data_IF_846417799909
#
_entry.id   IF_846417799909
#
_cell.length_a   1.000
_cell.length_b   1.000
_cell.length_c   1.000
_cell.angle_alpha   90.00
_cell.angle_beta   90.00
_cell.angle_gamma   90.00
#
_symmetry.space_group_name_H-M   'P 1'
#
loop_
_entity.id
_entity.type
_entity.pdbx_description
1 polymer ?
#
# COMPACT_ATOMS: atom_id res chain seq x y z
N UNK A 1 -2.65 -16.96 6.94
CA UNK A 1 -3.34 -16.46 6.22
C UNK A 1 -3.29 -16.96 4.78
N UNK A 2 -3.91 -17.94 3.28
CA UNK A 2 -3.56 -17.42 2.43
C UNK A 2 -4.11 -16.40 2.02
N UNK A 3 -2.72 -15.79 1.04
CA UNK A 3 -2.64 -14.66 0.60
C UNK A 3 -3.28 -14.77 -0.97
N UNK A 4 -3.66 -15.96 -1.70
CA UNK A 4 -3.99 -15.70 -2.34
C UNK A 4 -5.98 -15.49 -2.21
N UNK A 5 -6.30 -16.67 -1.33
CA UNK A 5 -7.18 -16.47 -0.83
C UNK A 5 -7.76 -14.88 -0.72
N UNK A 6 -7.44 -14.31 0.42
CA UNK A 6 -7.57 -12.51 0.42
C UNK A 6 -7.28 -11.81 -0.91
N UNK A 7 -6.87 -12.16 -1.62
CA UNK A 7 -6.39 -11.29 -2.88
C UNK A 7 -8.04 -11.57 -3.49
N UNK A 8 -8.42 -12.86 -3.47
CA UNK A 8 -9.51 -12.99 -4.90
C UNK A 8 -10.72 -12.42 -4.08
N UNK A 9 -10.85 -12.04 -2.11
CA UNK A 9 -12.20 -11.95 -1.57
C UNK A 9 -12.25 -10.32 -1.83
N UNK A 10 -11.01 -9.56 -2.07
CA UNK A 10 -10.80 -8.53 -1.72
C UNK A 10 -10.94 -7.75 -2.95
N UNK A 11 -10.82 -8.65 -4.12
CA UNK A 11 -11.28 -8.48 -5.93
C UNK A 11 -13.12 -8.26 -6.21
N UNK A 12 -13.36 -9.50 -4.87
CA UNK A 12 -14.79 -9.99 -5.49
C UNK A 12 -15.87 -9.60 -4.63
N UNK A 13 -15.48 -9.33 -3.24
CA UNK A 13 -16.41 -8.81 -2.50
C UNK A 13 -16.50 -7.39 -2.74
N UNK A 14 -17.73 -7.40 -2.35
CA UNK A 14 -18.45 -5.61 -2.82
C UNK A 14 -18.79 -4.49 -1.27
N UNK A 15 -17.75 -5.57 0.09
CA UNK A 15 -17.72 -4.93 1.03
C UNK A 15 -15.91 -5.23 1.51
N UNK A 16 -15.51 -4.34 1.13
CA UNK A 16 -13.77 -4.59 1.40
C UNK A 16 -13.59 -4.16 2.77
N UNK A 17 -14.40 -3.40 3.58
CA UNK A 17 -14.16 -3.52 5.28
C UNK A 17 -14.37 -4.69 5.62
N UNK A 18 -15.63 -4.95 5.39
CA UNK A 18 -15.36 -6.32 5.94
C UNK A 18 -14.53 -7.79 5.31
N UNK A 19 -13.76 -7.61 3.69
CA UNK A 19 -12.82 -8.16 3.70
C UNK A 19 -11.55 -7.98 4.68
N UNK A 20 -11.03 -6.50 5.12
CA UNK A 20 -10.23 -6.14 5.23
C UNK A 20 -10.22 -6.83 6.89
N UNK A 21 -11.50 -6.64 7.96
CA UNK A 21 -12.13 -7.36 9.03
C UNK A 21 -11.60 -8.82 9.54
N UNK A 22 -12.02 -9.50 8.30
CA UNK A 22 -11.36 -11.28 7.76
C UNK A 22 -9.76 -11.31 8.07
N UNK A 23 -9.33 -10.16 7.50
CA UNK A 23 -8.08 -10.27 6.69
C UNK A 23 -7.26 -9.68 8.48
N UNK A 24 -7.84 -8.95 9.67
CA UNK A 24 -7.07 -8.68 11.05
C UNK A 24 -7.57 -10.27 11.51
N UNK A 25 -8.86 -10.64 11.80
CA UNK A 25 -8.56 -12.03 12.20
C UNK A 25 -7.58 -12.84 12.02
N UNK A 26 -7.06 -13.29 10.75
CA UNK A 26 -6.11 -14.18 10.61
C UNK A 26 -5.16 -13.88 10.65
N UNK A 27 -4.47 -12.50 10.41
CA UNK A 27 -3.42 -12.05 10.59
C UNK A 27 -3.39 -12.18 12.50
N UNK A 28 -4.23 -11.44 13.34
CA UNK A 28 -4.12 -11.91 14.72
C UNK A 28 -4.26 -13.62 15.29
N UNK A 29 -4.66 -14.44 14.81
CA UNK A 29 -3.99 -15.55 15.01
C UNK A 29 -2.94 -16.28 14.89
N UNK A 30 -1.95 -15.67 13.74
CA UNK A 30 -1.00 -15.46 13.57
C UNK A 30 0.20 -14.27 13.22
N UNK A 31 0.31 -13.51 14.17
CA UNK A 31 0.52 -12.61 14.11
C UNK A 31 2.29 -12.38 14.08
N UNK A 32 3.18 -13.19 13.85
CA UNK A 32 4.50 -13.33 13.38
C UNK A 32 4.48 -13.73 11.93
N UNK A 33 3.38 -13.85 10.92
CA UNK A 33 3.43 -14.08 10.17
C UNK A 33 3.10 -13.40 9.06
N UNK A 34 2.71 -12.20 9.28
CA UNK A 34 2.38 -11.10 8.59
C UNK A 34 2.35 -10.05 9.10
N UNK A 35 3.47 -8.81 8.30
CA UNK A 35 3.19 -7.06 8.89
C UNK A 35 2.71 -6.51 7.95
N UNK A 36 2.53 -5.01 8.26
CA UNK A 36 2.01 -4.11 7.72
C UNK A 36 2.93 -3.18 7.51
N UNK A 37 3.38 -2.53 6.08
CA UNK A 37 4.34 -1.49 5.93
C UNK A 37 3.99 -0.08 5.35
N UNK A 38 3.79 0.86 5.92
CA UNK A 38 3.32 2.24 5.05
C UNK A 38 4.63 2.34 4.46
N UNK A 39 4.86 2.86 2.92
CA UNK A 39 5.96 3.47 2.50
C UNK A 39 5.39 4.48 1.76
N UNK A 40 6.03 5.71 2.42
CA UNK A 40 6.14 7.09 2.12
C UNK A 40 6.63 7.25 1.44
N UNK A 41 6.23 8.58 0.18
CA UNK A 41 7.30 8.67 -1.19
C UNK A 41 8.22 10.04 -0.31
N UNK A 42 9.67 10.00 -0.63
CA UNK A 42 10.37 10.81 0.26
C UNK A 42 10.51 12.21 -0.98
N UNK A 43 10.31 12.28 -2.13
CA UNK A 43 10.26 13.33 -2.95
C UNK A 43 8.77 13.55 -3.43
N UNK A 44 7.77 13.82 -2.48
CA UNK A 44 6.95 14.75 -3.34
C UNK A 44 6.86 15.64 -3.86
N UNK A 45 7.79 16.62 -3.40
CA UNK A 45 8.22 17.91 -4.31
C UNK A 45 8.40 17.94 -4.90
N UNK A 46 8.99 16.68 -6.05
CA UNK A 46 9.18 16.37 -7.34
C UNK A 46 7.86 15.98 -7.72
N UNK A 47 6.91 15.44 -7.64
CA UNK A 47 5.87 15.14 -8.32
C UNK A 47 4.72 16.74 -8.36
N UNK A 48 5.11 16.26 -10.12
CA UNK A 48 4.74 17.85 -10.40
C UNK A 48 3.72 16.62 -11.59
N UNK A 49 2.51 18.07 -11.96
CA UNK A 49 1.17 17.31 -13.44
C UNK A 49 0.34 16.81 -12.58
N UNK A 50 -0.82 16.01 -13.37
CA UNK A 50 -2.15 15.76 -13.10
C UNK A 50 -1.72 14.20 -12.04
N UNK A 51 -2.59 13.70 -11.47
CA UNK A 51 -2.52 12.76 -10.42
C UNK A 51 -2.71 11.39 -11.36
N UNK A 52 -3.03 11.38 -12.64
CA UNK A 52 -2.69 9.89 -12.91
C UNK A 52 -0.82 9.38 -13.68
N UNK A 53 -0.26 10.54 -13.56
CA UNK A 53 1.09 10.46 -14.21
C UNK A 53 1.54 9.99 -12.79
N UNK A 54 1.63 10.01 -11.74
CA UNK A 54 1.98 9.42 -10.66
C UNK A 54 1.25 8.00 -10.60
N UNK A 55 0.50 8.07 -10.65
CA UNK A 55 -0.65 6.53 -10.64
C UNK A 55 0.09 5.79 -11.78
N UNK A 56 1.07 6.09 -12.92
CA UNK A 56 1.94 5.83 -13.76
C UNK A 56 3.21 5.68 -13.07
N UNK A 57 3.76 6.55 -12.49
CA UNK A 57 4.86 5.78 -11.76
C UNK A 57 4.88 4.85 -10.87
N UNK A 58 3.79 4.76 -10.16
CA UNK A 58 3.33 3.43 -8.86
C UNK A 58 3.30 2.51 -9.96
N UNK A 59 2.43 2.41 -11.14
CA UNK A 59 2.49 0.95 -12.18
C UNK A 59 3.70 0.43 -12.28
N UNK A 60 5.09 1.71 -12.58
CA UNK A 60 5.77 1.15 -12.95
C UNK A 60 6.81 0.70 -12.25
N UNK A 61 6.73 1.33 -10.66
CA UNK A 61 7.25 0.41 -9.82
C UNK A 61 6.94 -1.11 -9.12
N UNK A 62 5.34 -1.09 -9.28
CA UNK A 62 4.51 -2.65 -8.92
C UNK A 62 4.98 -3.63 -10.24
N UNK A 63 5.53 -3.25 -11.71
CA UNK A 63 6.51 -3.87 -12.63
C UNK A 63 7.56 -4.52 -12.18
N UNK A 64 8.34 -3.89 -11.56
CA UNK A 64 9.69 -3.91 -11.08
C UNK A 64 9.89 -5.13 -9.79
N UNK A 65 8.48 -4.77 -8.91
CA UNK A 65 8.24 -6.13 -7.90
C UNK A 65 7.61 -7.05 -8.34
N UNK A 66 7.20 -7.78 -9.58
CA UNK A 66 6.25 -8.37 -9.97
C UNK A 66 6.57 -9.45 -9.22
N UNK A 67 7.74 -10.24 -9.35
CA UNK A 67 8.27 -11.45 -8.38
C UNK A 67 7.75 -11.50 -7.04
N UNK A 68 7.18 -10.41 -6.67
CA UNK A 68 6.47 -10.35 -5.04
C UNK A 68 5.14 -10.56 -5.15
N UNK A 69 4.55 -9.93 -6.25
CA UNK A 69 3.20 -10.28 -6.79
C UNK A 69 2.56 -11.84 -5.87
N UNK A 70 3.03 -12.80 -6.06
CA UNK A 70 3.02 -14.26 -5.01
C UNK A 70 2.93 -14.06 -4.21
N UNK A 71 3.49 -13.16 -3.33
CA UNK A 71 3.44 -13.36 -1.56
C UNK A 71 2.65 -12.20 -0.92
N UNK A 72 2.77 -11.12 -1.63
CA UNK A 72 2.55 -9.64 -0.95
C UNK A 72 1.34 -9.38 -1.89
N UNK A 73 1.00 -8.14 -0.84
CA UNK A 73 -0.23 -7.11 -1.65
C UNK A 73 0.02 -5.95 -1.23
N UNK A 74 -0.65 -4.77 -1.78
CA UNK A 74 -0.28 -3.46 -1.46
C UNK A 74 -1.15 -2.48 -1.95
N UNK A 75 -1.65 -1.74 -1.20
CA UNK A 75 -2.77 -0.55 -1.55
C UNK A 75 -2.24 0.57 -1.95
N UNK A 76 -1.81 1.50 -3.03
CA UNK A 76 -0.93 2.54 -2.98
C UNK A 76 -1.79 3.63 -3.36
N UNK A 77 -1.91 4.83 -2.73
CA UNK A 77 -2.57 6.07 -3.44
C UNK A 77 -1.88 7.15 -3.69
N UNK A 78 -2.43 7.57 -4.62
CA UNK A 78 -1.88 9.11 -4.96
C UNK A 78 -2.74 9.82 -4.04
N UNK A 79 -2.02 11.13 -3.35
CA UNK A 79 -2.83 12.29 -2.93
C UNK A 79 -2.85 13.37 -3.24
N UNK A 80 -3.53 14.18 -3.17
CA UNK A 80 -3.97 15.70 -4.17
C UNK A 80 -4.54 16.67 -3.09
N UNK A 81 -3.58 17.76 -3.19
CA UNK A 81 -4.08 18.98 -2.68
C UNK A 81 -3.83 19.91 -3.31
N UNK A 82 -4.40 20.53 -3.75
CA UNK A 82 -4.19 22.10 -4.99
C UNK A 82 -3.34 21.28 -5.91
N UNK A 83 -2.30 22.06 -5.96
CA UNK A 83 -1.06 21.45 -7.12
C UNK A 83 -0.37 20.67 -6.03
N UNK A 84 -0.02 20.12 -5.05
CA UNK A 84 0.52 19.33 -4.44
C UNK A 84 -0.18 17.91 -4.61
N UNK A 85 1.15 17.54 -4.80
CA UNK A 85 1.28 15.53 -4.65
C UNK A 85 1.79 14.82 -4.15
N UNK A 86 1.28 13.79 -3.31
CA UNK A 86 2.09 12.36 -2.23
C UNK A 86 1.69 11.50 -3.17
N UNK A 87 2.57 10.74 -2.61
CA UNK A 87 2.53 8.86 -3.23
C UNK A 87 2.90 8.28 -2.05
N UNK A 88 1.82 7.84 -1.31
CA UNK A 88 1.99 6.70 -0.11
C UNK A 88 1.19 5.25 -0.56
N UNK A 89 1.71 4.20 0.12
CA UNK A 89 1.46 3.28 -0.05
C UNK A 89 1.55 2.01 1.75
N UNK A 90 0.25 1.44 1.58
CA UNK A 90 0.42 -0.01 2.27
C UNK A 90 0.49 -1.13 1.86
N UNK A 91 1.61 -1.48 2.22
CA UNK A 91 2.49 -3.39 1.96
C UNK A 91 2.01 -4.35 3.01
N UNK A 92 1.12 -5.31 3.19
CA UNK A 92 1.09 -6.61 3.55
C UNK A 92 2.10 -7.37 3.14
N UNK A 93 2.82 -8.18 3.65
CA UNK A 93 4.10 -8.89 3.78
C UNK A 93 4.17 -10.29 4.23
N UNK A 94 4.91 -11.17 4.29
CA UNK A 94 4.64 -12.19 5.09
C UNK A 94 6.04 -12.71 5.64
N UNK A 95 6.43 -11.30 6.12
CA UNK A 95 7.74 -11.60 6.56
C UNK A 95 7.78 -10.01 8.54
N UNK A 96 8.44 -10.45 8.97
CA UNK A 96 8.38 -9.11 10.42
C UNK A 96 9.14 -8.43 9.90
N UNK A 97 10.73 -8.89 9.54
CA UNK A 97 11.47 -7.82 9.05
C UNK A 97 11.25 -6.92 8.02
N UNK A 98 12.29 -5.84 8.15
CA UNK A 98 11.97 -4.98 6.47
C UNK A 98 12.16 -5.79 5.38
N UNK A 99 10.84 -5.43 4.43
CA UNK A 99 11.15 -6.58 3.11
C UNK A 99 12.54 -6.05 2.43
N UNK A 100 13.79 -6.89 1.83
CA UNK A 100 14.99 -6.66 1.38
C UNK A 100 14.59 -6.58 0.71
N UNK A 101 14.00 -7.12 -0.39
CA UNK A 101 12.94 -7.07 -1.85
C UNK A 101 12.51 -5.35 -2.35
N UNK A 102 12.36 -4.34 -1.10
CA UNK A 102 12.37 -2.95 -1.63
C UNK A 102 13.33 -2.24 -1.84
N UNK A 103 14.66 -2.73 -1.47
CA UNK A 103 15.55 -2.30 -1.57
C UNK A 103 16.70 -3.13 -2.06
N UNK A 104 16.27 -4.59 -3.56
CA UNK A 104 17.06 -5.13 -3.99
C UNK A 104 18.20 -4.48 -4.70
N UNK A 105 19.39 -4.63 -5.41
CA UNK A 105 19.96 -4.20 -6.78
C UNK A 105 18.95 -4.36 -7.52
N UNK A 106 18.39 -5.11 -7.66
CA UNK A 106 17.71 -5.62 -9.48
C UNK A 106 16.21 -4.16 -9.62
N UNK A 107 15.46 -3.64 -8.25
CA UNK A 107 15.23 -2.59 -8.71
C UNK A 107 15.71 -1.23 -8.36
N UNK A 108 16.66 -1.63 -7.81
CA UNK A 108 17.68 0.06 -7.51
C UNK A 108 18.06 0.78 -8.88
N UNK A 109 17.56 1.87 -8.93
CA UNK A 109 18.09 3.02 -10.39
C UNK A 109 16.42 3.19 -10.44
N UNK A 110 15.44 2.72 -10.58
CA UNK A 110 13.84 3.46 -10.62
C UNK A 110 13.85 4.56 -9.26
N UNK A 111 13.69 5.74 -9.81
CA UNK A 111 13.02 6.87 -9.34
C UNK A 111 12.46 6.99 -7.30
N UNK A 112 11.84 5.99 -7.74
CA UNK A 112 10.33 5.44 -6.88
C UNK A 112 11.20 4.47 -5.75
N UNK A 113 11.93 3.60 -6.05
CA UNK A 113 12.39 2.68 -5.59
C UNK A 113 13.05 3.00 -4.46
N UNK A 114 14.32 4.22 -4.38
CA UNK A 114 15.00 4.26 -3.37
C UNK A 114 14.44 5.62 -2.32
N UNK A 115 12.92 5.99 -3.22
CA UNK A 115 12.19 6.99 -2.92
C UNK A 115 11.19 6.99 -1.42
N UNK A 116 11.25 5.77 -1.07
CA UNK A 116 10.12 5.77 -0.14
C UNK A 116 11.41 5.46 1.88
N UNK A 117 10.21 6.39 2.43
CA UNK A 117 10.21 5.69 3.90
C UNK A 117 9.35 4.86 4.79
N UNK A 118 9.78 4.00 4.67
CA UNK A 118 9.35 2.55 5.54
C UNK A 118 9.27 2.93 6.90
N UNK A 119 8.05 2.35 7.15
CA UNK A 119 7.20 2.42 8.74
C UNK A 119 6.67 1.58 8.41
N UNK A 120 7.02 0.16 9.90
CA UNK A 120 6.10 -0.85 10.25
C UNK A 120 4.81 -0.44 11.16
N UNK A 121 3.63 -0.65 10.67
CA UNK A 121 2.10 -0.35 11.11
C UNK A 121 2.09 -1.15 11.95
N UNK A 122 1.31 -1.19 13.32
CA UNK A 122 0.85 -2.05 14.07
C UNK A 122 -0.95 -2.07 13.93
N UNK A 123 -0.82 -3.62 13.83
CA UNK A 123 -2.26 -4.22 13.48
C UNK A 123 -3.34 -4.06 14.67
N UNK A 124 -3.00 -4.07 15.48
CA UNK A 124 -3.01 -3.77 17.06
C UNK A 124 -3.81 -2.30 17.80
N UNK A 125 -3.13 -1.41 17.37
CA UNK A 125 -3.42 -0.21 17.34
C UNK A 125 -4.52 0.21 16.69
N UNK A 126 -5.97 0.63 16.95
CA UNK A 126 -7.01 1.29 16.39
C UNK A 126 -6.56 2.31 15.02
N UNK A 127 -5.89 3.22 15.82
CA UNK A 127 -5.40 4.05 14.63
C UNK A 127 -4.67 3.50 13.21
N UNK A 128 -3.84 2.80 13.36
CA UNK A 128 -2.87 2.03 12.26
C UNK A 128 -3.75 0.68 11.49
N UNK A 129 -4.37 0.26 12.55
CA UNK A 129 -6.52 -0.65 11.50
C UNK A 129 -6.54 -0.04 11.00
N UNK A 130 -7.19 1.26 11.38
CA UNK A 130 -7.90 2.44 10.43
C UNK A 130 -7.56 3.06 9.37
N UNK A 131 -6.31 3.31 9.74
CA UNK A 131 -5.17 3.90 8.15
C UNK A 131 -5.33 2.52 7.19
N UNK A 132 -4.90 1.23 7.84
CA UNK A 132 -5.01 0.01 6.73
C UNK A 132 -5.89 0.11 5.90
N UNK A 133 -7.82 0.25 6.66
CA UNK A 133 -8.69 0.30 6.44
C UNK A 133 -8.78 1.03 5.21
N UNK A 134 -8.34 2.22 5.58
CA UNK A 134 -8.73 3.57 4.76
C UNK A 134 -7.51 3.41 3.54
N UNK A 135 -6.56 2.90 3.13
CA UNK A 135 -6.04 2.51 2.28
C UNK A 135 -6.31 1.60 1.23
N UNK A 136 -7.27 0.52 1.97
CA UNK A 136 -7.97 -0.41 1.16
C UNK A 136 -8.83 -0.64 0.69
N UNK A 137 -10.14 0.71 1.15
CA UNK A 137 -11.31 0.84 0.89
C UNK A 137 -11.32 2.54 0.21
N UNK A 138 -10.23 2.57 -0.34
CA UNK A 138 -9.97 4.49 -0.81
C UNK A 138 -11.27 4.20 -2.25
N UNK A 139 -11.50 3.42 -2.74
CA UNK A 139 -12.48 3.17 -3.83
C UNK A 139 -13.82 3.18 -3.67
N UNK A 140 -13.83 3.08 -2.34
CA UNK A 140 -15.41 2.90 -2.13
C UNK A 140 -15.59 4.24 -1.17
N UNK A 141 -14.70 4.86 0.03
CA UNK A 141 -15.45 5.82 0.43
C UNK A 141 -14.25 7.23 0.28
N UNK A 142 -14.19 7.99 -0.55
CA UNK A 142 -13.34 8.99 -0.38
C UNK A 142 -13.27 9.65 0.91
N UNK A 143 -11.83 9.53 0.66
CA UNK A 143 -11.25 10.35 2.49
C UNK A 143 -10.35 11.08 2.25
N UNK A 144 -9.22 12.16 3.29
CA UNK A 144 -7.99 12.65 3.41
C UNK A 144 -7.20 11.89 4.15
N UNK A 145 -6.19 11.87 4.05
CA UNK A 145 -5.16 11.76 4.66
C UNK A 145 -3.94 13.11 4.73
N UNK A 146 -3.95 13.47 6.19
CA UNK A 146 -2.92 14.18 6.01
C UNK A 146 -3.11 15.39 5.45
N UNK A 147 -4.46 16.04 5.36
CA UNK A 147 -5.22 16.95 4.43
C UNK A 147 -4.97 17.07 3.24
N UNK A 148 -4.44 15.61 2.55
CA UNK A 148 -4.89 15.51 1.00
C UNK A 148 -6.26 14.47 0.83
N UNK A 149 -6.61 14.78 -0.66
CA UNK A 149 -7.70 14.13 -0.65
C UNK A 149 -7.38 12.95 -1.70
N UNK A 150 -7.85 11.77 -1.61
CA UNK A 150 -7.52 10.65 -2.25
C UNK A 150 -8.05 10.99 -4.44
N UNK A 151 -6.85 10.70 -5.07
CA UNK A 151 -6.32 11.14 -5.71
C UNK A 151 -7.10 10.17 -7.02
N UNK A 152 -6.16 9.00 -6.90
CA UNK A 152 -6.09 7.97 -7.20
C UNK A 152 -5.48 6.85 -6.63
N UNK A 153 -5.34 5.41 -6.70
CA UNK A 153 -5.12 4.44 -6.12
C UNK A 153 -4.39 3.47 -7.37
N UNK A 154 -3.78 2.46 -6.90
CA UNK A 154 -3.47 1.45 -7.51
C UNK A 154 -3.08 0.29 -6.38
N UNK A 155 -3.47 -0.96 -7.11
CA UNK A 155 -3.26 -2.04 -6.00
C UNK A 155 -2.46 -3.12 -6.49
N UNK A 156 -1.50 -4.12 -5.87
CA UNK A 156 -0.72 -4.69 -6.19
C UNK A 156 -1.12 -6.15 -5.60
N UNK A 157 -1.44 -6.72 -6.81
CA UNK A 157 -2.01 -8.33 -6.00
C UNK A 157 -1.37 -9.58 -7.61
#
# INVERSE_FOLDING_TARGET
MDINEFKRKYSNESDTKAVCDWMFEKISSAPEAWSFWQADYKYNDELSGPAWMQANLVEGYFRNLEALHKNCFASALVLAKDSAQRISMIWLVPTQTYPAEFNSPEIAGSKICEGFDLVKLDPTNEADKQKIIDYFVWNETPGTFDGFSYASGKIFK
#
